data_IF_473581430994
#
_entry.id   IF_473581430994
#
_cell.length_a   1.000
_cell.length_b   1.000
_cell.length_c   1.000
_cell.angle_alpha   90.00
_cell.angle_beta   90.00
_cell.angle_gamma   90.00
#
_symmetry.space_group_name_H-M   'P 1'
#
loop_
_entity.id
_entity.type
_entity.pdbx_description
1 polymer ?
#
# COMPACT_ATOMS: atom_id res chain seq x y z
N UNK A 1 -6.59 11.39 14.55
CA UNK A 1 -6.97 10.12 13.24
C UNK A 1 -5.80 8.88 13.49
N UNK A 2 -7.09 7.95 13.65
CA UNK A 2 -6.52 6.83 13.33
C UNK A 2 -5.22 6.50 12.56
N UNK A 3 -5.63 6.78 11.20
CA UNK A 3 -4.65 6.17 10.17
C UNK A 3 -3.26 6.96 10.35
N UNK A 4 -3.35 8.04 10.44
CA UNK A 4 -2.10 8.47 10.72
C UNK A 4 -1.81 7.77 12.01
N UNK A 5 -2.19 7.32 13.40
CA UNK A 5 -1.31 7.11 14.55
C UNK A 5 -1.09 5.50 14.01
N UNK A 6 -1.57 4.57 13.06
CA UNK A 6 -1.31 3.67 12.62
C UNK A 6 0.05 4.11 11.59
N UNK A 7 0.05 5.32 10.99
CA UNK A 7 1.25 5.09 9.78
C UNK A 7 2.56 5.20 10.99
N UNK A 8 2.12 5.98 12.08
CA UNK A 8 3.74 6.37 12.60
C UNK A 8 4.00 5.09 13.88
N UNK A 9 3.02 4.15 14.70
CA UNK A 9 3.47 2.99 14.71
C UNK A 9 4.32 1.58 13.53
N UNK A 10 3.44 1.84 12.32
CA UNK A 10 3.96 1.10 11.56
C UNK A 10 5.71 1.65 10.90
N UNK A 11 5.75 2.85 11.06
CA UNK A 11 7.27 3.76 10.50
C UNK A 11 7.79 3.23 11.86
N UNK A 12 7.58 3.46 12.89
CA UNK A 12 8.83 2.90 14.20
C UNK A 12 8.68 1.48 14.34
N UNK A 13 7.44 1.10 14.16
CA UNK A 13 7.55 -0.60 14.43
C UNK A 13 8.77 -1.52 13.22
N UNK A 14 8.93 -0.76 11.80
CA UNK A 14 9.11 -1.69 11.26
C UNK A 14 10.06 -0.99 9.84
N UNK A 15 10.70 0.06 10.46
CA UNK A 15 11.42 1.03 9.53
C UNK A 15 12.45 1.01 8.53
N UNK A 16 12.12 -1.05 8.51
CA UNK A 16 13.53 -1.58 7.32
C UNK A 16 13.60 -0.88 6.51
N UNK A 17 14.56 -0.48 5.49
CA UNK A 17 14.84 -0.38 4.35
C UNK A 17 14.70 -0.37 3.13
N UNK A 18 14.83 -1.75 3.69
CA UNK A 18 14.70 -3.11 2.61
C UNK A 18 13.09 -3.34 1.88
N UNK A 19 12.15 -2.83 3.12
CA UNK A 19 11.31 -3.41 3.13
C UNK A 19 10.01 -2.34 2.19
N UNK A 20 9.00 -2.95 1.05
CA UNK A 20 8.16 -2.47 1.18
C UNK A 20 6.56 -2.72 1.82
N UNK A 21 6.42 -1.34 2.83
CA UNK A 21 4.58 -2.25 3.71
C UNK A 21 3.46 -1.49 3.00
N UNK A 22 2.85 -2.79 3.05
CA UNK A 22 1.55 -2.18 2.59
C UNK A 22 0.30 -2.58 3.58
N UNK A 23 -0.39 -1.37 3.71
CA UNK A 23 -1.49 -1.34 4.71
C UNK A 23 -2.62 -1.07 4.19
N UNK A 24 -3.94 -1.73 4.55
CA UNK A 24 -5.50 -1.09 4.03
C UNK A 24 -5.92 -0.78 5.62
N UNK A 25 -6.84 0.25 5.63
CA UNK A 25 -7.30 0.82 6.92
C UNK A 25 -9.25 1.03 6.06
N UNK A 26 -9.81 -0.04 6.90
CA UNK A 26 -11.21 0.19 6.21
C UNK A 26 -11.86 1.68 6.95
N UNK A 27 -12.43 2.16 6.23
CA UNK A 27 -13.15 3.78 6.72
C UNK A 27 -14.58 3.10 7.62
N UNK A 28 -14.88 3.54 8.50
CA UNK A 28 -16.28 3.37 9.34
C UNK A 28 -17.01 4.17 8.70
N UNK A 29 -17.44 3.57 7.50
CA UNK A 29 -18.74 3.72 6.69
C UNK A 29 -19.24 3.09 6.13
N UNK A 30 -20.82 3.25 5.39
CA UNK A 30 -21.54 1.91 4.88
C UNK A 30 -21.48 1.98 3.47
N UNK A 31 -20.16 2.63 2.70
CA UNK A 31 -19.37 2.12 1.62
C UNK A 31 -18.61 1.03 1.79
N UNK A 32 -17.66 0.62 0.94
CA UNK A 32 -16.54 -0.70 0.88
C UNK A 32 -15.38 0.37 0.94
N UNK A 33 -15.30 1.68 1.78
CA UNK A 33 -14.30 2.69 1.38
C UNK A 33 -12.66 2.48 2.69
N UNK A 34 -11.79 2.42 1.90
CA UNK A 34 -10.41 2.73 2.74
C UNK A 34 -9.38 3.38 2.02
N UNK A 35 -8.10 3.32 3.65
CA UNK A 35 -7.49 3.78 2.98
C UNK A 35 -6.03 3.11 2.45
N UNK A 36 -5.54 3.20 1.65
CA UNK A 36 -4.30 2.45 1.48
C UNK A 36 -2.73 3.04 1.65
N UNK A 37 -2.21 2.80 2.20
CA UNK A 37 -1.16 3.30 2.89
C UNK A 37 0.16 2.49 2.03
N UNK A 38 1.11 2.87 1.30
CA UNK A 38 2.25 2.16 0.83
C UNK A 38 3.76 3.16 1.49
N UNK A 39 4.75 2.52 2.08
CA UNK A 39 5.61 2.72 2.84
C UNK A 39 6.91 1.76 2.39
N UNK A 40 8.12 2.61 2.13
CA UNK A 40 9.32 2.39 2.05
C UNK A 40 10.08 2.53 2.78
N UNK A 41 10.71 1.63 3.41
CA UNK A 41 11.18 1.65 4.61
C UNK A 41 10.72 2.94 5.97
N UNK A 42 11.26 4.02 5.94
CA UNK A 42 10.55 5.21 6.49
C UNK A 42 10.21 6.16 5.89
N UNK A 43 9.60 6.36 4.62
CA UNK A 43 9.32 7.37 3.72
C UNK A 43 7.75 6.25 3.71
N UNK A 44 7.14 7.37 3.53
CA UNK A 44 5.40 7.08 2.97
C UNK A 44 5.60 7.58 1.27
N UNK A 45 5.19 6.75 0.65
CA UNK A 45 5.07 7.03 -0.48
C UNK A 45 3.48 7.49 -0.86
N UNK A 46 2.70 6.65 -0.67
CA UNK A 46 1.25 7.20 -0.81
C UNK A 46 0.80 6.92 0.40
N UNK A 47 -0.46 8.01 0.67
CA UNK A 47 -1.41 7.51 1.21
C UNK A 47 -2.91 7.74 0.74
N UNK A 48 -3.85 6.91 0.58
CA UNK A 48 -5.02 7.64 -0.69
C UNK A 48 -6.56 6.50 -0.11
N UNK A 49 -7.46 7.08 -0.01
CA UNK A 49 -8.77 6.70 0.05
C UNK A 49 -9.08 5.88 -1.34
N UNK A 50 -9.74 4.93 -1.22
CA UNK A 50 -10.16 4.00 -2.31
C UNK A 50 -11.18 3.16 -2.04
N UNK A 51 -11.80 2.80 -2.90
CA UNK A 51 -13.27 1.92 -3.06
C UNK A 51 -12.57 0.53 -3.17
N UNK A 52 -12.79 0.15 -1.98
CA UNK A 52 -12.72 -1.68 -2.02
C UNK A 52 -13.73 -2.61 -2.04
N UNK A 53 -14.72 -1.78 -2.63
CA UNK A 53 -15.65 -3.08 -3.39
C UNK A 53 -15.18 -3.64 -4.25
N UNK A 54 -15.18 -5.03 -3.78
CA UNK A 54 -14.68 -6.58 -4.03
C UNK A 54 -15.50 -6.47 -6.06
N UNK A 55 -14.72 -7.21 -6.85
CA UNK A 55 -13.38 -7.21 -6.48
C UNK A 55 -12.32 -6.03 -7.42
N UNK A 56 -12.64 -4.97 -7.02
CA UNK A 56 -11.84 -4.00 -7.59
C UNK A 56 -10.38 -3.93 -7.32
N UNK A 57 -10.01 -3.42 -7.79
CA UNK A 57 -7.82 -3.63 -7.63
C UNK A 57 -7.75 -2.28 -8.38
N UNK A 58 -8.10 -2.02 -9.46
CA UNK A 58 -7.95 -1.25 -9.95
C UNK A 58 -7.42 0.49 -9.65
N UNK A 59 -7.70 0.74 -8.56
CA UNK A 59 -7.24 1.94 -8.09
C UNK A 59 -6.00 1.68 -7.65
N UNK A 60 -6.26 0.48 -7.20
CA UNK A 60 -4.29 0.51 -6.20
C UNK A 60 -3.70 0.32 -7.41
N UNK A 61 -3.47 -0.53 -8.33
CA UNK A 61 -2.97 -1.16 -8.98
C UNK A 61 -2.56 0.85 -10.04
N UNK A 62 -3.41 1.16 -10.46
CA UNK A 62 -3.61 2.76 -10.92
C UNK A 62 -2.55 3.60 -9.79
N UNK A 63 -2.64 3.10 -8.18
CA UNK A 63 -1.84 4.11 -7.50
C UNK A 63 -0.46 3.84 -7.67
N UNK A 64 -0.40 2.54 -7.66
CA UNK A 64 1.38 1.56 -7.93
C UNK A 64 1.86 2.28 -9.14
N UNK A 65 1.10 1.97 -10.38
CA UNK A 65 1.52 2.71 -11.68
C UNK A 65 2.19 4.62 -11.50
N UNK A 66 1.44 5.06 -11.07
CA UNK A 66 1.51 6.55 -10.59
C UNK A 66 2.89 6.90 -9.66
N UNK A 67 3.35 6.14 -8.66
CA UNK A 67 3.80 6.13 -7.49
C UNK A 67 5.74 5.29 -8.24
N UNK A 68 4.83 4.78 -9.27
CA UNK A 68 5.97 3.82 -9.78
C UNK A 68 7.76 4.32 -9.27
N UNK A 69 7.82 5.12 -9.79
CA UNK A 69 9.69 6.12 -10.09
C UNK A 69 10.07 5.91 -7.88
N UNK A 70 9.17 6.16 -7.47
CA UNK A 70 9.03 6.53 -5.85
C UNK A 70 9.36 5.00 -5.29
N UNK A 71 8.80 4.03 -5.56
CA UNK A 71 8.62 2.86 -5.13
C UNK A 71 9.56 2.18 -6.05
N UNK A 72 9.99 2.22 -7.33
CA UNK A 72 11.37 1.73 -7.67
C UNK A 72 12.92 2.27 -6.81
N UNK A 73 12.60 3.55 -6.91
CA UNK A 73 13.60 4.20 -5.74
C UNK A 73 14.08 3.95 -4.47
N UNK A 74 13.28 3.21 -4.18
CA UNK A 74 13.28 2.48 -2.74
C UNK A 74 13.96 1.77 -2.70
N UNK A 75 14.56 0.92 -3.44
CA UNK A 75 15.16 -0.30 -3.87
C UNK A 75 15.34 -1.73 -2.88
N UNK A 76 13.51 -1.32 -2.49
CA UNK A 76 12.99 -2.44 -1.55
C UNK A 76 13.01 -3.79 -2.19
N UNK A 77 13.49 -4.59 -1.31
CA UNK A 77 13.65 -6.15 -1.61
C UNK A 77 12.89 -7.74 -1.07
N UNK A 78 11.59 -6.62 -0.41
CA UNK A 78 10.37 -7.55 -0.32
C UNK A 78 9.45 -6.75 0.11
N UNK A 79 8.34 -7.21 0.55
CA UNK A 79 7.14 -6.02 0.77
C UNK A 79 6.50 -7.04 1.90
N UNK A 80 6.00 -6.51 3.15
CA UNK A 80 5.12 -6.90 3.86
C UNK A 80 3.90 -6.13 3.73
N UNK A 81 2.51 -7.11 4.10
CA UNK A 81 1.62 -6.29 3.79
C UNK A 81 0.75 -6.66 5.71
N UNK A 82 -0.34 -5.30 5.92
CA UNK A 82 -1.16 -5.30 6.86
C UNK A 82 -2.45 -4.86 6.63
N UNK A 83 -3.20 -6.09 6.66
CA UNK A 83 -4.89 -6.47 6.59
C UNK A 83 -5.22 -6.21 5.35
N UNK A 84 -4.39 -6.51 4.62
CA UNK A 84 -4.86 -7.03 2.94
C UNK A 84 -4.77 -8.56 2.72
N UNK A 85 -5.89 -8.23 1.76
CA UNK A 85 -6.50 -10.11 1.86
C UNK A 85 -5.44 -10.37 0.88
N UNK A 86 -5.78 -11.77 0.85
CA UNK A 86 -4.49 -12.85 -0.30
C UNK A 86 -4.61 -12.40 -1.71
N UNK A 87 -6.30 -12.40 -2.11
CA UNK A 87 -6.00 -12.06 -3.88
C UNK A 87 -5.57 -10.44 -4.03
N UNK A 88 -5.62 -9.56 -3.47
CA UNK A 88 -5.36 -7.97 -3.29
C UNK A 88 -3.87 -8.18 -3.39
N UNK A 89 -3.09 -8.68 -2.13
CA UNK A 89 -1.91 -8.84 -2.58
C UNK A 89 -1.04 -9.68 -3.63
N UNK A 90 -1.76 -10.49 -4.16
CA UNK A 90 -1.61 -11.25 -5.69
C UNK A 90 -1.34 -10.44 -6.59
N UNK A 91 -2.41 -9.25 -6.30
CA UNK A 91 -2.54 -8.35 -7.39
C UNK A 91 -1.16 -7.78 -7.70
N UNK A 92 -1.25 -6.70 -6.13
CA UNK A 92 -0.13 -5.98 -6.14
C UNK A 92 1.46 -6.52 -6.54
N UNK A 93 1.42 -7.72 -6.27
CA UNK A 93 2.86 -8.33 -6.95
C UNK A 93 2.67 -8.22 -8.04
N UNK A 94 1.74 -8.78 -8.93
CA UNK A 94 1.74 -8.99 -10.14
C UNK A 94 1.82 -7.42 -11.24
N UNK A 95 1.52 -6.08 -10.34
CA UNK A 95 1.83 -5.17 -10.75
C UNK A 95 2.83 -4.46 -10.43
N UNK A 96 3.76 -4.83 -9.53
CA UNK A 96 4.90 -4.50 -9.42
C UNK A 96 5.92 -5.15 -10.16
N UNK A 97 5.84 -6.69 -10.58
CA UNK A 97 6.52 -7.14 -11.37
C UNK A 97 6.13 -6.65 -13.22
N UNK A 98 5.44 -6.05 -13.00
CA UNK A 98 5.12 -5.89 -14.39
C UNK A 98 5.13 -4.19 -14.81
N UNK A 99 5.42 -3.46 -13.63
CA UNK A 99 4.88 -2.10 -13.67
C UNK A 99 5.61 -1.00 -13.83
N UNK A 100 6.86 -1.33 -14.80
CA UNK A 100 7.32 -0.39 -15.02
C UNK A 100 7.55 -0.20 -16.73
N UNK A 101 6.40 -0.27 -17.04
CA UNK A 101 6.12 0.56 -18.66
C UNK A 101 5.22 1.88 -18.43
#
# INVERSE_FOLDING_TARGET
>A
MKILSNLVNMLRSKSDPSVLYVSIDELPNPRDWGTVDLIAGNKLIFSEEIDLAAPNTDAIEALIGQYWQEIQSSGYQRIEYKNVSDWVQKKIEEKLASGRH
#
